data_IF_815937356272
#
_entry.id   IF_815937356272
#
_cell.length_a   1.000
_cell.length_b   1.000
_cell.length_c   1.000
_cell.angle_alpha   90.00
_cell.angle_beta   90.00
_cell.angle_gamma   90.00
#
_symmetry.space_group_name_H-M   'P 1'
#
loop_
_entity.id
_entity.type
_entity.pdbx_description
1 polymer ?
#
# COMPACT_ATOMS: atom_id res chain seq x y z
N UNK A 1 -9.22 -14.23 -58.44
CA UNK A 1 -8.95 -14.71 -56.86
C UNK A 1 -10.20 -14.46 -55.96
N UNK A 2 -10.69 -15.72 -55.44
CA UNK A 2 -11.87 -15.78 -54.91
C UNK A 2 -10.97 -16.48 -53.37
N UNK A 3 -12.30 -15.98 -52.43
CA UNK A 3 -11.69 -16.32 -51.65
C UNK A 3 -12.13 -17.87 -50.76
N UNK A 4 -11.43 -18.96 -50.06
CA UNK A 4 -11.31 -20.07 -49.70
C UNK A 4 -12.44 -19.86 -48.35
N UNK A 5 -13.64 -20.01 -47.49
CA UNK A 5 -14.26 -19.62 -46.72
C UNK A 5 -13.60 -21.28 -45.67
N UNK A 6 -13.30 -21.04 -44.69
CA UNK A 6 -12.90 -21.60 -43.53
C UNK A 6 -14.42 -22.55 -42.81
N UNK A 7 -14.80 -23.20 -42.80
CA UNK A 7 -15.50 -24.07 -42.63
C UNK A 7 -15.61 -24.67 -41.41
N UNK A 8 -16.65 -25.29 -40.24
CA UNK A 8 -16.53 -25.33 -39.19
C UNK A 8 -16.02 -27.03 -38.89
N UNK A 9 -15.79 -28.18 -40.04
CA UNK A 9 -15.85 -28.83 -40.51
C UNK A 9 -14.05 -29.45 -40.08
N UNK A 10 -13.52 -28.64 -40.27
CA UNK A 10 -12.45 -28.62 -40.33
C UNK A 10 -11.41 -28.61 -38.98
N UNK A 11 -11.94 -27.99 -37.66
CA UNK A 11 -11.81 -28.16 -36.47
C UNK A 11 -11.85 -29.39 -35.82
N UNK A 12 -12.52 -29.90 -36.17
CA UNK A 12 -12.78 -31.29 -35.32
C UNK A 12 -11.99 -32.67 -35.73
N UNK A 13 -11.11 -32.31 -36.89
CA UNK A 13 -10.07 -33.33 -36.96
C UNK A 13 -8.95 -33.28 -36.22
N UNK A 14 -8.50 -32.47 -35.12
CA UNK A 14 -7.53 -32.34 -34.45
C UNK A 14 -7.20 -33.26 -32.99
N UNK A 15 -8.80 -33.73 -32.66
CA UNK A 15 -9.21 -34.14 -31.47
C UNK A 15 -8.82 -35.89 -31.75
N UNK A 16 -7.13 -36.10 -31.76
CA UNK A 16 -7.12 -37.67 -32.21
C UNK A 16 -5.62 -38.10 -31.68
N UNK A 17 -5.53 -37.42 -29.92
CA UNK A 17 -4.51 -38.41 -29.50
C UNK A 17 -4.59 -37.91 -27.98
N UNK A 18 -5.13 -38.79 -27.56
CA UNK A 18 -5.51 -38.94 -26.04
C UNK A 18 -4.36 -39.89 -25.37
N UNK A 19 -3.48 -39.02 -25.32
CA UNK A 19 -2.22 -39.21 -24.18
C UNK A 19 -2.55 -39.80 -22.82
N UNK A 20 -3.22 -41.18 -22.44
CA UNK A 20 -3.34 -41.51 -21.03
C UNK A 20 -1.95 -41.22 -19.96
N UNK A 21 -2.21 -40.03 -19.42
CA UNK A 21 -1.47 -39.79 -18.25
C UNK A 21 -2.11 -40.29 -17.12
N UNK A 22 -1.75 -40.94 -16.26
CA UNK A 22 -1.57 -42.02 -14.93
C UNK A 22 -2.17 -41.21 -14.12
N UNK A 23 -3.13 -40.56 -13.68
CA UNK A 23 -3.72 -39.95 -12.44
C UNK A 23 -3.43 -40.49 -11.51
N UNK A 24 -2.23 -40.06 -10.66
CA UNK A 24 -1.64 -40.18 -9.46
C UNK A 24 -0.89 -38.97 -9.20
N UNK A 25 -1.36 -38.15 -8.94
CA UNK A 25 -0.59 -37.00 -8.26
C UNK A 25 -0.67 -37.23 -6.71
N UNK A 26 0.74 -37.30 -6.38
CA UNK A 26 0.78 -37.60 -4.81
C UNK A 26 0.62 -35.97 -4.35
N UNK A 27 0.33 -36.15 -2.85
CA UNK A 27 -0.28 -35.27 -2.40
C UNK A 27 0.49 -34.32 -2.22
N UNK A 28 2.09 -34.68 -2.25
CA UNK A 28 3.22 -33.15 -1.86
C UNK A 28 2.97 -32.27 -3.18
N UNK A 29 2.31 -32.58 -4.16
CA UNK A 29 1.74 -31.24 -5.03
C UNK A 29 0.93 -30.56 -4.54
N UNK A 30 0.27 -30.76 -3.48
CA UNK A 30 -1.21 -29.71 -3.26
C UNK A 30 -0.25 -28.54 -2.11
N UNK A 31 1.13 -28.77 -1.99
CA UNK A 31 1.98 -27.20 -1.53
C UNK A 31 1.86 -26.44 -2.81
N UNK A 32 1.41 -25.44 -2.87
CA UNK A 32 1.50 -24.51 -4.28
C UNK A 32 2.99 -24.46 -5.00
N UNK A 33 3.46 -24.43 -5.86
CA UNK A 33 4.53 -25.25 -6.92
C UNK A 33 5.09 -23.28 -6.43
N UNK A 34 6.51 -23.61 -6.34
CA UNK A 34 7.41 -22.37 -5.99
C UNK A 34 7.30 -21.21 -6.86
N UNK A 35 6.65 -20.89 -7.58
CA UNK A 35 6.02 -20.09 -8.52
C UNK A 35 5.05 -19.51 -8.46
N UNK A 36 4.08 -19.81 -7.32
CA UNK A 36 2.98 -19.17 -7.15
C UNK A 36 2.95 -18.04 -5.79
N UNK A 37 4.27 -17.91 -4.85
CA UNK A 37 4.10 -17.64 -3.77
C UNK A 37 4.91 -15.86 -4.63
N UNK A 38 3.55 -15.10 -4.16
CA UNK A 38 4.63 -13.80 -4.37
C UNK A 38 5.39 -13.37 -2.94
N UNK A 39 6.44 -12.74 -3.43
CA UNK A 39 7.92 -12.22 -2.76
C UNK A 39 7.50 -10.74 -2.26
N UNK A 40 7.22 -10.20 -1.31
CA UNK A 40 6.68 -8.59 -0.86
C UNK A 40 8.08 -8.21 0.07
N UNK A 41 8.20 -6.85 -0.37
CA UNK A 41 9.49 -6.15 0.54
C UNK A 41 8.24 -4.95 1.23
N UNK A 42 8.65 -5.15 2.63
CA UNK A 42 8.06 -3.99 3.74
C UNK A 42 8.79 -2.52 3.46
N UNK A 43 8.06 -1.31 3.24
CA UNK A 43 9.30 0.06 3.49
C UNK A 43 8.51 0.62 3.98
N UNK A 44 9.28 1.13 5.85
CA UNK A 44 8.81 2.05 6.41
C UNK A 44 8.33 0.77 7.36
N UNK A 45 8.95 0.73 8.88
CA UNK A 45 8.82 -0.30 9.95
C UNK A 45 7.96 0.44 11.11
N UNK A 46 6.96 1.71 11.06
CA UNK A 46 6.26 2.04 11.95
C UNK A 46 5.50 1.08 12.61
N UNK A 47 4.52 1.43 13.46
CA UNK A 47 3.03 0.84 14.12
C UNK A 47 2.65 0.01 13.25
N UNK A 48 2.09 0.58 12.03
CA UNK A 48 1.04 0.08 10.79
C UNK A 48 2.13 -1.02 10.37
N UNK A 49 3.11 -1.10 9.76
CA UNK A 49 3.60 -2.23 9.39
C UNK A 49 3.65 -3.17 10.31
N UNK A 50 3.94 -3.67 11.34
CA UNK A 50 3.55 -4.53 12.79
C UNK A 50 2.15 -4.84 12.46
N UNK A 51 1.24 -3.97 12.64
CA UNK A 51 -0.05 -4.68 12.43
C UNK A 51 -0.59 -5.62 11.73
N UNK A 52 -0.21 -4.22 10.40
CA UNK A 52 -0.17 -5.57 8.55
C UNK A 52 0.65 -6.83 8.65
N UNK A 53 1.50 -7.19 9.39
CA UNK A 53 2.40 -8.23 9.57
C UNK A 53 1.83 -9.55 10.12
N UNK A 54 1.13 -8.98 11.13
CA UNK A 54 0.48 -9.77 12.32
C UNK A 54 -0.82 -10.24 11.69
N UNK A 55 -1.82 -8.71 11.01
CA UNK A 55 -3.25 -9.59 10.42
C UNK A 55 -2.95 -10.13 9.35
N UNK A 56 -1.28 -10.59 8.69
CA UNK A 56 -1.27 -11.24 7.17
C UNK A 56 -0.97 -12.35 7.31
N UNK A 57 -0.75 -13.05 8.56
CA UNK A 57 0.16 -14.40 8.95
C UNK A 57 -0.63 -15.50 8.23
N UNK A 58 -1.99 -15.20 8.49
CA UNK A 58 -3.22 -16.67 7.33
C UNK A 58 -3.29 -16.73 6.21
N UNK A 59 -2.85 -15.10 5.53
CA UNK A 59 -3.05 -14.92 4.21
C UNK A 59 -1.75 -16.18 3.82
N UNK A 60 -2.21 -16.93 2.88
CA UNK A 60 -1.32 -17.83 2.17
C UNK A 60 -1.33 -17.09 0.37
N UNK A 61 0.06 -17.97 -0.01
CA UNK A 61 0.13 -17.26 -1.52
C UNK A 61 1.42 -15.80 -1.19
N UNK A 62 1.78 -15.40 -0.69
CA UNK A 62 2.68 -14.79 -0.25
C UNK A 62 3.84 -14.87 0.86
N UNK A 63 4.70 -14.13 1.00
CA UNK A 63 5.78 -14.21 2.16
C UNK A 63 6.73 -13.14 1.87
N UNK A 64 6.60 -12.02 3.28
CA UNK A 64 8.22 -11.17 3.27
C UNK A 64 9.26 -11.89 3.04
N UNK A 65 9.92 -11.34 2.36
CA UNK A 65 11.61 -11.84 1.73
C UNK A 65 12.24 -10.58 2.54
N UNK A 66 12.34 -9.21 2.66
CA UNK A 66 13.01 -7.88 2.96
C UNK A 66 12.20 -7.23 3.88
N UNK A 67 12.86 -6.35 4.47
CA UNK A 67 11.96 -5.28 5.40
C UNK A 67 13.49 -3.78 5.00
N UNK A 68 12.81 -2.58 4.77
CA UNK A 68 13.26 -1.32 5.01
C UNK A 68 13.12 -0.48 5.49
N UNK A 69 13.93 0.18 6.67
CA UNK A 69 13.32 1.89 7.00
C UNK A 69 14.77 2.36 6.76
N UNK A 70 14.45 3.60 6.70
CA UNK A 70 16.17 4.54 6.84
C UNK A 70 16.47 5.15 8.07
N UNK A 71 15.55 4.47 8.68
CA UNK A 71 16.28 4.11 10.22
C UNK A 71 16.99 2.72 10.72
N UNK A 72 18.20 2.42 10.91
CA UNK A 72 18.78 0.61 10.47
C UNK A 72 17.93 0.30 11.99
N UNK A 73 18.34 1.42 13.59
CA UNK A 73 17.67 0.58 14.85
C UNK A 73 16.22 0.22 14.48
N UNK A 74 15.35 1.01 13.51
CA UNK A 74 14.25 0.37 13.88
C UNK A 74 14.08 -1.10 12.55
N UNK A 75 14.85 -1.05 11.68
CA UNK A 75 15.09 -2.41 10.91
C UNK A 75 15.20 -3.64 12.17
N UNK A 76 16.33 -3.47 12.81
CA UNK A 76 16.62 -4.19 14.21
C UNK A 76 15.70 -4.62 14.89
N UNK A 77 14.84 -3.43 15.17
CA UNK A 77 13.72 -3.79 16.21
C UNK A 77 12.49 -4.42 15.76
N UNK A 78 12.03 -4.02 14.24
CA UNK A 78 10.98 -4.71 13.72
C UNK A 78 11.23 -6.14 13.45
N UNK A 79 12.46 -6.55 13.05
CA UNK A 79 12.68 -8.15 12.78
C UNK A 79 12.53 -8.69 14.25
N UNK A 80 13.19 -8.52 14.88
CA UNK A 80 13.37 -8.71 16.17
C UNK A 80 11.43 -9.27 16.77
N UNK A 81 11.20 -8.10 16.51
CA UNK A 81 9.62 -8.09 17.35
C UNK A 81 8.47 -9.12 16.61
N UNK A 82 8.78 -9.27 15.38
CA UNK A 82 7.80 -9.77 14.45
C UNK A 82 8.45 -10.57 13.56
N UNK A 83 9.82 -10.75 13.03
CA UNK A 83 10.32 -11.22 12.41
C UNK A 83 11.45 -12.28 12.44
N UNK A 84 11.97 -12.38 13.61
CA UNK A 84 12.73 -13.04 14.24
C UNK A 84 12.68 -14.63 13.45
N UNK A 85 12.42 -15.12 13.34
CA UNK A 85 12.30 -16.77 12.61
C UNK A 85 12.14 -16.71 11.03
N UNK A 86 11.75 -15.71 10.48
CA UNK A 86 11.06 -15.64 9.17
C UNK A 86 12.20 -15.23 8.39
N UNK A 87 13.56 -15.33 8.64
CA UNK A 87 14.69 -14.90 7.42
C UNK A 87 14.84 -13.52 6.79
N UNK A 88 13.87 -12.71 7.21
CA UNK A 88 14.26 -11.52 6.33
C UNK A 88 15.42 -10.63 6.27
N UNK A 89 15.55 -10.10 5.46
CA UNK A 89 16.73 -9.29 5.86
C UNK A 89 16.12 -7.72 5.52
N UNK A 90 17.15 -7.37 6.52
CA UNK A 90 17.40 -5.81 7.15
C UNK A 90 17.91 -4.91 6.11
N UNK A 91 17.19 -3.35 5.24
CA UNK A 91 17.91 -2.73 4.75
C UNK A 91 17.59 -1.50 5.17
N UNK A 92 18.24 -0.13 5.15
CA UNK A 92 18.30 0.72 5.41
C UNK A 92 17.41 1.92 4.45
N UNK A 93 18.19 1.19 2.86
CA UNK A 93 17.86 1.83 1.29
C UNK A 93 16.73 0.95 0.92
N UNK A 94 15.77 1.21 0.40
CA UNK A 94 14.69 0.57 -0.45
C UNK A 94 14.96 0.43 -1.84
N UNK A 95 15.85 1.05 -2.73
CA UNK A 95 16.27 1.15 -3.95
C UNK A 95 17.40 -0.52 -3.73
N UNK A 96 18.35 -0.20 -2.76
CA UNK A 96 19.13 -1.15 -2.51
C UNK A 96 18.58 -2.97 -2.28
N UNK A 97 16.99 -2.32 -1.72
CA UNK A 97 16.66 -4.07 -0.92
C UNK A 97 15.99 -4.68 -2.60
N UNK A 98 15.36 -3.17 -3.16
CA UNK A 98 14.75 -3.82 -4.44
C UNK A 98 15.81 -4.40 -5.71
N UNK A 99 17.12 -4.17 -5.53
CA UNK A 99 17.77 -4.52 -6.45
C UNK A 99 18.50 -6.31 -6.07
N UNK A 100 18.41 -6.09 -5.30
CA UNK A 100 18.98 -7.32 -4.04
C UNK A 100 18.18 -8.53 -4.07
N UNK A 101 17.13 -7.91 -3.77
CA UNK A 101 16.05 -8.99 -3.45
C UNK A 101 15.12 -8.96 -4.69
N UNK A 102 14.43 -10.57 -5.11
CA UNK A 102 13.75 -11.03 -6.23
C UNK A 102 12.33 -10.85 -5.63
N UNK A 103 11.76 -9.24 -5.28
CA UNK A 103 10.35 -9.46 -5.37
C UNK A 103 9.74 -8.65 -5.88
N UNK A 104 8.33 -9.61 -6.04
CA UNK A 104 7.14 -9.39 -7.10
C UNK A 104 6.54 -8.13 -6.45
N UNK A 105 6.55 -7.57 -5.47
CA UNK A 105 5.73 -6.48 -4.52
C UNK A 105 6.37 -6.01 -3.73
N UNK A 106 6.24 -4.50 -2.90
CA UNK A 106 6.33 -3.65 -2.05
C UNK A 106 4.97 -3.46 -1.34
N UNK A 107 5.09 -3.36 0.32
CA UNK A 107 3.99 -3.21 0.65
C UNK A 107 4.77 -1.28 1.23
N UNK A 108 4.33 0.13 1.33
CA UNK A 108 4.95 1.50 1.52
C UNK A 108 3.76 1.88 2.55
N UNK A 109 4.77 1.50 4.07
CA UNK A 109 4.18 1.97 5.12
C UNK A 109 5.07 3.09 5.45
N UNK A 110 5.77 3.69 5.08
CA UNK A 110 6.47 4.96 5.18
C UNK A 110 5.21 6.02 6.14
N UNK A 111 5.85 6.88 6.62
CA UNK A 111 5.48 8.70 6.70
C UNK A 111 4.42 8.83 5.10
N UNK A 112 3.89 9.81 5.55
CA UNK A 112 2.78 10.60 4.28
C UNK A 112 3.44 10.89 3.55
N UNK A 113 4.48 11.98 3.89
CA UNK A 113 5.50 13.02 3.33
C UNK A 113 6.52 11.83 2.32
N UNK A 114 6.61 10.87 2.76
CA UNK A 114 7.98 10.20 2.29
C UNK A 114 6.92 9.12 0.74
N UNK A 115 5.87 8.64 1.39
CA UNK A 115 4.96 7.79 0.42
C UNK A 115 4.60 7.99 -1.23
N UNK A 116 4.85 8.93 -1.26
CA UNK A 116 4.04 9.38 -2.74
C UNK A 116 5.41 8.57 -3.78
N UNK A 117 6.53 9.14 -3.62
CA UNK A 117 8.20 9.39 -4.21
C UNK A 117 8.51 7.63 -3.75
N UNK A 118 8.36 7.43 -3.00
CA UNK A 118 9.05 5.70 -2.83
C UNK A 118 8.44 5.11 -3.71
N UNK A 119 7.16 4.82 -3.90
CA UNK A 119 5.64 4.66 -4.78
C UNK A 119 6.12 4.60 -5.89
N UNK A 120 6.18 5.61 -6.44
CA UNK A 120 6.33 5.72 -7.78
C UNK A 120 7.78 5.20 -8.28
N UNK A 121 8.85 5.04 -7.26
CA UNK A 121 10.65 4.72 -7.93
C UNK A 121 10.05 2.69 -7.48
N UNK A 122 9.47 2.51 -6.72
CA UNK A 122 9.21 1.23 -6.44
C UNK A 122 8.64 0.38 -7.88
N UNK A 123 7.16 1.14 -8.69
CA UNK A 123 6.81 1.37 -9.44
C UNK A 123 7.67 1.43 -10.97
N UNK A 124 8.21 2.50 -10.81
CA UNK A 124 9.49 2.00 -12.14
C UNK A 124 10.57 1.43 -11.97
N UNK A 125 10.39 0.85 -10.76
CA UNK A 125 11.93 -0.53 -10.61
C UNK A 125 10.72 -2.01 -10.91
N UNK A 126 9.69 -2.08 -11.44
CA UNK A 126 8.83 -2.79 -12.06
C UNK A 126 8.06 -3.50 -10.73
N UNK A 127 7.89 -2.82 -9.63
CA UNK A 127 7.38 -3.77 -8.68
C UNK A 127 5.55 -3.13 -8.54
N UNK A 128 5.14 -4.18 -8.16
CA UNK A 128 3.26 -4.39 -7.54
C UNK A 128 3.66 -3.65 -6.02
N UNK A 129 2.76 -2.68 -5.99
CA UNK A 129 2.93 -1.78 -5.04
C UNK A 129 1.02 -1.43 -4.01
N UNK A 130 1.31 -2.33 -2.80
CA UNK A 130 0.47 -1.69 -1.61
C UNK A 130 1.02 -0.21 -0.81
N UNK A 131 -0.36 0.46 -1.02
CA UNK A 131 -0.03 1.73 -0.55
C UNK A 131 -0.63 1.92 0.82
N UNK A 132 0.03 2.58 1.73
CA UNK A 132 -0.86 2.59 3.39
C UNK A 132 -1.87 4.26 2.70
N UNK A 133 -2.70 4.10 3.46
CA UNK A 133 -3.44 5.55 3.61
C UNK A 133 -2.85 6.12 4.58
N UNK A 134 -3.12 8.00 4.49
CA UNK A 134 -3.57 8.50 3.26
C UNK A 134 -2.20 8.35 1.85
N UNK A 135 -2.89 7.97 0.52
CA UNK A 135 -2.31 7.97 -0.16
C UNK A 135 -0.65 9.04 -0.32
N UNK A 136 -0.80 9.89 -0.36
CA UNK A 136 0.12 11.00 -0.33
C UNK A 136 -0.38 11.91 0.44
N UNK A 137 1.01 12.87 0.36
CA UNK A 137 0.02 14.85 0.98
C UNK A 137 -0.17 15.93 -0.01
N UNK A 138 -0.22 15.54 -1.39
CA UNK A 138 -1.17 16.64 -1.89
C UNK A 138 -1.82 16.03 -2.79
N UNK A 139 -2.71 16.61 -4.03
CA UNK A 139 -3.53 16.40 -5.13
C UNK A 139 -2.75 15.90 -6.15
N UNK A 140 -1.78 16.84 -6.77
CA UNK A 140 -0.56 16.58 -7.58
C UNK A 140 0.42 16.05 -7.59
N UNK A 141 0.41 14.63 -6.20
CA UNK A 141 1.01 13.76 -6.16
C UNK A 141 -0.15 12.99 -6.46
N UNK A 142 -1.23 12.74 -6.02
CA UNK A 142 -2.23 11.19 -6.27
C UNK A 142 -2.55 11.16 -7.13
N UNK A 143 -2.71 12.48 -8.22
CA UNK A 143 -2.60 12.38 -9.76
C UNK A 143 -1.15 11.68 -10.13
N UNK A 144 -0.19 12.16 -10.06
CA UNK A 144 1.34 11.38 -10.32
C UNK A 144 1.11 10.09 -9.86
N UNK A 145 0.54 9.97 -8.89
CA UNK A 145 0.82 8.33 -8.84
C UNK A 145 0.01 7.24 -9.80
N UNK A 146 -1.45 8.24 -9.92
CA UNK A 146 -2.38 7.42 -10.83
C UNK A 146 -1.67 7.71 -12.13
N UNK A 147 -1.07 8.14 -12.23
CA UNK A 147 -0.37 8.07 -13.98
C UNK A 147 1.13 7.14 -13.64
N UNK A 148 1.70 7.34 -12.73
CA UNK A 148 2.77 5.97 -12.51
C UNK A 148 2.39 4.67 -13.12
N UNK A 149 0.91 5.02 -11.94
CA UNK A 149 0.80 3.12 -12.11
C UNK A 149 0.22 2.68 -13.49
N UNK A 150 0.12 3.39 -14.48
CA UNK A 150 -0.71 3.30 -15.54
C UNK A 150 0.32 3.02 -16.96
N UNK A 151 1.59 4.31 -16.53
CA UNK A 151 2.96 4.40 -17.27
C UNK A 151 3.41 3.01 -17.09
N UNK A 152 4.33 2.64 -15.65
CA UNK A 152 4.65 1.45 -15.51
C UNK A 152 3.68 0.20 -15.35
N UNK A 153 2.27 0.36 -16.14
CA UNK A 153 1.55 -1.23 -16.04
C UNK A 153 1.64 -2.20 -14.43
N UNK A 154 1.58 -1.44 -13.32
CA UNK A 154 1.79 -2.29 -12.27
C UNK A 154 0.46 -2.27 -11.42
N UNK A 155 0.66 -3.27 -10.60
CA UNK A 155 -0.96 -3.34 -9.62
C UNK A 155 -0.73 -2.80 -8.39
N UNK A 156 -1.35 -1.52 -8.15
CA UNK A 156 -1.44 -0.54 -6.74
C UNK A 156 -2.40 -1.07 -6.34
N UNK A 157 -2.69 -0.80 -4.79
CA UNK A 157 -3.46 -0.98 -4.04
C UNK A 157 -3.42 0.06 -2.56
N UNK A 158 -4.15 1.07 -2.71
CA UNK A 158 -4.32 1.90 -1.54
C UNK A 158 -5.34 0.87 -0.05
N UNK A 159 -4.91 1.21 0.89
CA UNK A 159 -4.58 0.88 2.58
C UNK A 159 -6.38 1.23 2.82
N UNK A 160 -6.58 0.99 2.01
CA UNK A 160 -8.14 1.58 2.58
C UNK A 160 -9.20 0.64 2.67
N UNK A 161 -8.29 0.12 4.30
CA UNK A 161 -9.05 -1.81 4.36
C UNK A 161 -10.59 -1.86 4.97
N UNK A 162 -11.56 -0.37 5.02
CA UNK A 162 -12.98 -0.47 5.10
C UNK A 162 -13.62 -1.03 4.06
N UNK A 163 -12.86 -1.28 2.54
CA UNK A 163 -13.28 -1.49 1.64
C UNK A 163 -12.93 -3.18 1.57
N UNK A 164 -12.55 -3.46 2.09
CA UNK A 164 -12.22 -5.03 2.87
C UNK A 164 -13.03 -5.54 3.65
N UNK A 165 -13.41 -4.57 4.50
CA UNK A 165 -14.08 -5.33 5.50
C UNK A 165 -15.96 -5.79 5.43
N UNK A 166 -16.27 -7.31 5.36
CA UNK A 166 -17.44 -7.87 5.11
C UNK A 166 -18.90 -6.97 5.73
N UNK A 167 -18.23 -6.36 6.64
CA UNK A 167 -19.86 -5.94 7.61
C UNK A 167 -19.69 -4.06 6.56
N UNK A 168 -19.01 -3.76 6.19
CA UNK A 168 -18.82 -2.28 5.96
C UNK A 168 -19.52 -2.48 4.15
N UNK A 169 -19.28 -3.53 3.57
CA UNK A 169 -19.40 -4.06 2.40
C UNK A 169 -21.13 -3.99 2.05
N UNK A 170 -21.15 -4.73 3.45
CA UNK A 170 -22.73 -5.17 2.88
C UNK A 170 -23.77 -3.90 3.22
N UNK A 171 -22.90 -3.21 4.16
CA UNK A 171 -23.64 -2.25 4.64
C UNK A 171 -23.79 -1.46 3.53
N UNK A 172 -22.61 -0.86 2.63
CA UNK A 172 -22.69 -0.01 1.83
C UNK A 172 -23.14 -0.16 0.39
N UNK A 173 -23.21 -1.83 0.43
CA UNK A 173 -24.17 -2.44 -0.59
C UNK A 173 -25.62 -2.05 -0.15
N UNK A 174 -26.49 -2.27 1.21
CA UNK A 174 -27.73 -1.95 0.71
C UNK A 174 -28.00 -0.09 0.75
N UNK A 175 -27.19 0.41 0.65
CA UNK A 175 -27.82 1.55 0.39
C UNK A 175 -27.41 2.02 -1.08
N UNK A 176 -26.39 1.39 -1.64
CA UNK A 176 -26.60 1.46 -3.27
C UNK A 176 -27.25 0.72 -3.70
N UNK A 177 -28.02 -0.02 -3.70
CA UNK A 177 -29.02 -1.21 -3.83
C UNK A 177 -30.48 -0.37 -3.84
N UNK A 178 -30.36 0.82 -2.77
CA UNK A 178 -31.57 1.44 -2.52
C UNK A 178 -32.60 1.14 -1.51
N UNK A 179 -31.70 0.25 -0.90
CA UNK A 179 -32.65 -0.35 0.43
C UNK A 179 -33.42 0.73 1.09
N UNK A 180 -32.52 1.65 1.39
CA UNK A 180 -32.60 3.06 2.28
C UNK A 180 -33.79 4.27 1.86
N UNK A 181 -34.19 3.73 0.58
CA UNK A 181 -35.13 4.54 -0.45
C UNK A 181 -34.16 5.81 -0.86
N UNK A 182 -34.51 6.90 -1.48
CA UNK A 182 -33.64 8.38 -1.68
C UNK A 182 -33.08 8.56 -0.69
N UNK A 183 -31.52 8.82 -0.95
CA UNK A 183 -30.53 9.36 -0.38
C UNK A 183 -30.85 10.66 0.22
N UNK A 184 -31.43 11.16 1.31
CA UNK A 184 -31.44 12.82 0.89
C UNK A 184 -30.37 13.47 1.60
N UNK A 185 -29.67 13.44 2.69
CA UNK A 185 -28.88 13.63 3.46
C UNK A 185 -27.61 12.45 3.83
N UNK A 186 -26.31 13.13 3.85
CA UNK A 186 -25.63 12.00 4.45
C UNK A 186 -24.74 13.21 5.35
N UNK A 187 -24.45 12.37 6.50
CA UNK A 187 -23.98 13.10 7.57
C UNK A 187 -22.39 12.47 7.98
N UNK A 188 -21.40 13.34 8.00
CA UNK A 188 -20.09 12.75 8.06
C UNK A 188 -19.55 13.82 9.42
N UNK A 189 -18.66 13.04 10.05
CA UNK A 189 -17.63 13.71 11.03
C UNK A 189 -16.91 14.49 10.26
N UNK A 190 -16.89 15.99 11.27
CA UNK A 190 -15.84 16.99 10.86
C UNK A 190 -14.30 16.32 11.28
N UNK A 191 -13.22 16.30 10.50
CA UNK A 191 -12.02 15.77 11.18
C UNK A 191 -11.38 17.47 11.56
N UNK A 192 -10.48 17.11 12.55
CA UNK A 192 -9.72 17.85 12.82
C UNK A 192 -8.45 18.05 11.85
N UNK A 193 -7.88 19.24 11.48
CA UNK A 193 -6.69 19.52 10.63
C UNK A 193 -5.74 19.61 11.44
N UNK A 194 -4.30 19.15 10.74
CA UNK A 194 -3.08 19.13 11.12
C UNK A 194 -2.90 20.87 12.22
N UNK A 195 -2.02 20.74 13.00
CA UNK A 195 -1.21 22.03 13.48
C UNK A 195 0.36 22.23 13.07
N UNK A 196 0.46 23.39 12.80
CA UNK A 196 1.84 23.86 12.26
C UNK A 196 2.83 23.62 13.25
N UNK A 197 3.87 22.78 13.15
CA UNK A 197 4.80 23.03 14.28
C UNK A 197 5.63 24.62 14.10
N UNK A 198 6.10 25.16 15.31
CA UNK A 198 6.54 25.99 15.79
C UNK A 198 7.74 26.55 16.44
N UNK A 199 8.44 25.19 17.06
CA UNK A 199 9.44 24.87 17.83
C UNK A 199 10.38 24.98 17.07
N UNK A 200 11.75 25.97 17.03
CA UNK A 200 12.77 25.86 17.09
C UNK A 200 13.57 24.82 17.84
N UNK A 201 13.76 24.12 18.65
CA UNK A 201 13.79 23.52 19.96
C UNK A 201 15.08 22.46 18.76
N UNK A 202 16.37 22.28 18.81
CA UNK A 202 17.31 21.03 18.43
C UNK A 202 16.96 20.17 19.63
N UNK A 203 16.86 18.99 19.41
CA UNK A 203 17.29 17.43 20.09
C UNK A 203 18.50 17.24 19.26
N UNK A 204 19.35 16.00 20.22
CA UNK A 204 20.08 15.57 19.56
C UNK A 204 19.64 13.82 18.83
N UNK A 205 20.33 13.67 17.88
CA UNK A 205 20.02 12.61 17.16
C UNK A 205 20.04 11.04 18.41
N UNK A 206 18.75 10.28 17.86
CA UNK A 206 19.42 8.99 18.07
C UNK A 206 20.49 8.50 17.59
N UNK A 207 20.60 7.46 18.67
CA UNK A 207 22.47 7.00 18.09
C UNK A 207 21.68 5.35 17.22
N UNK A 208 22.78 5.55 16.15
CA UNK A 208 22.54 3.87 15.66
C UNK A 208 22.24 4.11 13.75
N UNK A 209 21.57 5.57 13.79
CA UNK A 209 21.13 5.86 12.35
C UNK A 209 22.53 6.53 11.23
N UNK A 210 22.64 6.10 9.88
CA UNK A 210 23.40 6.87 9.64
C UNK A 210 23.48 8.48 9.02
N UNK A 211 24.56 9.02 8.72
CA UNK A 211 24.95 10.38 8.33
C UNK A 211 23.91 11.04 8.41
N UNK A 212 22.66 10.59 7.66
CA UNK A 212 21.77 11.19 6.70
C UNK A 212 20.53 10.76 7.23
N UNK A 213 19.96 9.79 7.93
CA UNK A 213 19.21 9.27 7.21
C UNK A 213 17.97 9.97 7.58
N UNK A 214 18.20 11.36 8.74
CA UNK A 214 17.25 12.29 8.95
C UNK A 214 17.10 13.12 8.01
N UNK A 215 17.71 13.39 7.05
CA UNK A 215 17.55 14.00 5.53
C UNK A 215 16.28 13.28 4.62
N UNK A 216 17.00 11.79 4.45
CA UNK A 216 15.80 11.14 3.95
C UNK A 216 14.86 10.90 4.81
N UNK A 217 14.33 10.35 6.34
CA UNK A 217 12.99 10.79 6.97
C UNK A 217 12.42 11.94 6.57
N UNK A 218 12.85 13.27 6.60
CA UNK A 218 12.22 14.18 6.44
C UNK A 218 11.84 14.41 4.86
N UNK A 219 12.47 14.19 3.93
CA UNK A 219 12.10 14.05 2.37
C UNK A 219 11.63 15.34 1.78
N UNK A 220 10.78 15.50 1.53
CA UNK A 220 9.85 16.79 0.81
C UNK A 220 9.20 18.00 2.08
N UNK A 221 9.32 17.34 3.17
CA UNK A 221 8.95 18.36 4.03
C UNK A 221 10.28 19.09 4.43
N UNK A 222 10.34 20.37 5.33
CA UNK A 222 11.00 21.41 5.07
C UNK A 222 12.24 19.86 6.29
N UNK A 223 13.20 20.76 6.17
CA UNK A 223 14.35 20.31 7.11
C UNK A 223 14.62 20.98 8.31
N UNK A 224 14.69 20.57 8.84
CA UNK A 224 14.45 20.85 10.43
C UNK A 224 15.62 20.50 10.90
N UNK A 225 16.05 20.75 12.93
CA UNK A 225 16.29 20.09 13.56
C UNK A 225 16.08 18.94 14.46
N UNK A 226 16.50 18.21 14.34
CA UNK A 226 15.97 16.49 15.13
C UNK A 226 15.06 17.38 16.01
N UNK A 227 13.28 16.68 16.08
CA UNK A 227 12.72 16.78 17.25
C UNK A 227 11.97 15.38 17.29
N UNK A 228 12.14 14.80 18.72
CA UNK A 228 11.50 13.36 18.75
C UNK A 228 9.78 13.73 18.45
N UNK A 229 8.79 14.61 18.85
CA UNK A 229 7.70 15.36 18.20
C UNK A 229 7.46 14.78 17.03
N UNK A 230 8.85 15.54 16.17
CA UNK A 230 8.46 15.16 14.68
C UNK A 230 8.29 14.17 13.88
N UNK A 231 9.64 12.96 14.92
CA UNK A 231 9.49 12.20 14.19
C UNK A 231 8.60 10.66 15.02
N UNK A 232 8.22 10.94 15.68
CA UNK A 232 7.45 10.20 16.70
C UNK A 232 5.79 10.69 16.20
N UNK A 233 5.70 12.17 15.59
CA UNK A 233 4.43 12.72 16.05
C UNK A 233 3.95 13.34 14.88
N UNK A 234 4.98 12.80 13.52
CA UNK A 234 4.98 13.40 12.35
C UNK A 234 3.56 13.62 11.91
N UNK A 235 2.29 12.53 12.44
CA UNK A 235 1.09 13.45 11.14
C UNK A 235 0.16 14.24 12.06
N UNK A 236 1.01 14.82 13.36
CA UNK A 236 0.18 16.05 13.74
C UNK A 236 0.46 17.05 12.87
N UNK A 237 1.33 17.14 11.90
CA UNK A 237 2.14 18.55 12.17
C UNK A 237 2.15 18.55 9.92
N UNK A 238 1.36 19.41 9.80
CA UNK A 238 0.57 19.84 7.97
C UNK A 238 1.80 19.29 7.22
N UNK A 239 2.90 19.78 7.31
CA UNK A 239 4.17 19.60 6.55
C UNK A 239 4.36 18.32 5.97
N UNK A 240 3.84 17.09 7.19
CA UNK A 240 4.34 16.13 6.89
C UNK A 240 2.93 15.17 7.03
N UNK A 241 1.41 15.43 7.24
CA UNK A 241 0.25 14.91 7.07
C UNK A 241 -1.18 16.20 7.19
N UNK A 242 -1.94 15.68 6.64
CA UNK A 242 -3.21 16.63 6.81
C UNK A 242 -3.92 15.55 7.69
N UNK A 243 -2.90 15.06 8.87
CA UNK A 243 -3.84 14.46 9.75
C UNK A 243 -3.77 14.49 10.75
N UNK A 244 -4.01 15.58 11.81
CA UNK A 244 -3.61 16.05 13.16
C UNK A 244 -3.81 15.59 13.70
N UNK A 245 -5.18 15.90 15.23
CA UNK A 245 -5.59 15.31 16.66
C UNK A 245 -6.22 13.90 15.86
N UNK A 246 -6.10 12.63 16.14
CA UNK A 246 -7.00 11.82 16.47
C UNK A 246 -6.35 11.01 14.73
N UNK A 247 -5.81 10.78 14.33
CA UNK A 247 -5.66 11.13 12.71
C UNK A 247 -6.23 11.71 11.59
N UNK A 248 -6.57 12.80 11.92
CA UNK A 248 -7.36 13.95 11.29
C UNK A 248 -7.95 13.20 9.78
N UNK A 249 -8.13 14.36 8.88
CA UNK A 249 -8.95 14.19 7.72
C UNK A 249 -8.04 13.08 6.56
N UNK A 250 -7.20 13.40 6.86
CA UNK A 250 -6.38 11.92 5.95
C UNK A 250 -6.29 10.94 6.58
N UNK A 251 -6.28 10.96 7.72
CA UNK A 251 -6.30 9.18 8.40
C UNK A 251 -7.82 8.71 8.14
N UNK A 252 -8.38 8.98 9.62
CA UNK A 252 -9.69 8.62 9.94
C UNK A 252 -10.77 9.14 8.32
N UNK A 253 -10.77 10.59 8.11
CA UNK A 253 -11.49 11.49 7.16
C UNK A 253 -11.70 10.16 6.06
N UNK A 254 -10.57 10.04 5.35
CA UNK A 254 -10.40 9.17 4.29
C UNK A 254 -11.49 7.94 4.31
N UNK A 255 -11.00 7.25 5.51
CA UNK A 255 -12.05 6.08 5.92
C UNK A 255 -13.43 6.62 5.54
N UNK A 256 -13.74 7.90 6.28
CA UNK A 256 -15.53 8.25 6.36
C UNK A 256 -15.65 8.48 4.90
N UNK A 257 -14.95 9.46 4.52
CA UNK A 257 -15.74 9.92 3.14
C UNK A 257 -15.51 9.03 2.12
N UNK A 258 -14.53 7.71 2.18
CA UNK A 258 -14.40 6.19 1.14
C UNK A 258 -15.93 6.13 0.80
N UNK A 259 -15.55 5.63 2.65
CA UNK A 259 -17.64 4.27 2.75
C UNK A 259 -18.60 5.20 2.40
N UNK A 260 -18.82 6.49 2.57
CA UNK A 260 -19.70 7.45 1.83
C UNK A 260 -19.58 7.05 0.68
N UNK A 261 -18.67 7.76 -0.02
CA UNK A 261 -18.46 7.22 -1.72
C UNK A 261 -18.94 5.86 -2.11
N UNK A 262 -18.62 4.85 -1.53
CA UNK A 262 -18.81 3.62 -2.24
C UNK A 262 -20.33 3.09 -1.70
N UNK A 263 -20.99 3.73 -0.71
CA UNK A 263 -22.64 3.74 -0.31
C UNK A 263 -23.38 4.44 -1.35
N UNK A 264 -23.18 5.05 -1.67
CA UNK A 264 -23.81 6.17 -2.66
C UNK A 264 -23.20 5.78 -3.90
N UNK A 265 -22.31 5.24 -4.46
CA UNK A 265 -22.25 4.41 -5.81
C UNK A 265 -21.06 5.16 -6.44
N UNK A 266 -20.17 6.20 -5.73
CA UNK A 266 -19.69 7.01 -6.50
C UNK A 266 -18.40 7.24 -6.91
N UNK A 267 -17.80 5.99 -6.73
CA UNK A 267 -16.76 5.32 -6.76
C UNK A 267 -16.16 5.97 -7.94
N UNK A 268 -16.22 5.94 -9.08
CA UNK A 268 -15.99 6.60 -10.30
C UNK A 268 -16.23 8.19 -10.70
N UNK A 269 -16.70 8.76 -10.13
CA UNK A 269 -16.77 10.46 -9.79
C UNK A 269 -15.71 10.95 -8.74
N UNK A 270 -15.57 12.40 -8.93
CA UNK A 270 -14.73 12.98 -8.13
C UNK A 270 -14.94 14.35 -7.64
N UNK A 271 -14.23 15.04 -7.02
CA UNK A 271 -13.99 16.65 -7.13
C UNK A 271 -14.14 17.11 -8.87
N UNK A 272 -14.62 17.84 -9.13
CA UNK A 272 -14.62 18.28 -10.36
C UNK A 272 -14.11 19.80 -10.42
N UNK A 273 -13.76 20.76 -8.87
CA UNK A 273 -13.74 21.78 -8.60
C UNK A 273 -12.95 22.05 -7.30
N UNK A 274 -11.75 22.78 -6.97
CA UNK A 274 -11.43 23.15 -5.61
C UNK A 274 -11.57 24.48 -5.60
N UNK A 275 -12.59 24.80 -4.55
CA UNK A 275 -13.25 25.90 -3.88
C UNK A 275 -12.56 26.93 -2.70
#
# INVERSE_FOLDING_TARGET
MTASTITRRRVLQVAGSALAVPMVIPGRLLQAAPSETVRVGIIGLGGRARQIVNDSREVKGWKIAAVCDCFLPRVDAFINQVGKDAGWKGYECFRTMIEKEKLDAVMVETTTHARAWITVLAMQAGMDVYIEKPMCLSIAEGRYLVEAARRYQRVTQVGTQQRSIPINNWASDLVKKGKLGKCLTVLAPNFVGPDRWTSTEAKPLPKGGSENWWDVWTNQAELRPYHPQLHHGWERWDDYDGGGLCFGVTGWGTHSYDQINRALGTDDTGPSEIV
#
